data_IF_137957632837
#
_entry.id   IF_137957632837
#
_cell.length_a   1.000
_cell.length_b   1.000
_cell.length_c   1.000
_cell.angle_alpha   90.00
_cell.angle_beta   90.00
_cell.angle_gamma   90.00
#
_symmetry.space_group_name_H-M   'P 1'
#
loop_
_entity.id
_entity.type
_entity.pdbx_description
1 polymer ?
#
# COMPACT_ATOMS: atom_id res chain seq x y z
N UNK A 1 13.13 -0.80 -18.48
CA UNK A 1 13.10 -1.72 -17.14
C UNK A 1 14.58 -2.26 -16.57
N UNK A 2 15.48 -2.22 -17.01
CA UNK A 2 17.29 -2.27 -16.22
C UNK A 2 17.43 -1.38 -15.73
N UNK A 3 17.02 0.18 -15.65
CA UNK A 3 17.25 1.31 -15.30
C UNK A 3 15.94 1.53 -14.39
N UNK A 4 14.98 0.85 -13.81
CA UNK A 4 14.00 0.93 -13.10
C UNK A 4 14.69 -0.20 -11.88
N UNK A 5 15.09 -1.36 -12.55
CA UNK A 5 15.47 -2.38 -11.49
C UNK A 5 16.73 -1.82 -10.87
N UNK A 6 17.74 -1.15 -11.00
CA UNK A 6 18.79 -0.59 -10.96
C UNK A 6 18.68 0.55 -9.20
N UNK A 7 17.49 1.26 -9.87
CA UNK A 7 17.38 2.32 -9.38
C UNK A 7 16.29 1.67 -7.72
N UNK A 8 15.81 0.18 -8.16
CA UNK A 8 14.88 -0.13 -6.82
C UNK A 8 16.35 -0.82 -6.08
N UNK A 9 17.20 -1.66 -6.67
CA UNK A 9 18.40 -2.07 -5.53
C UNK A 9 19.05 -0.92 -4.92
N UNK A 10 19.25 0.09 -5.62
CA UNK A 10 20.43 1.12 -5.12
C UNK A 10 19.10 2.07 -3.92
N UNK A 11 18.03 2.42 -4.12
CA UNK A 11 17.18 3.51 -3.22
C UNK A 11 16.10 2.60 -2.21
N UNK A 12 15.97 0.96 -2.61
CA UNK A 12 14.59 0.83 -1.40
C UNK A 12 15.63 -0.49 -0.15
N UNK A 13 17.19 -0.93 -0.49
CA UNK A 13 17.94 -1.60 0.60
C UNK A 13 17.62 -1.19 1.66
N UNK A 14 17.53 0.23 2.51
CA UNK A 14 17.51 0.81 3.64
C UNK A 14 15.74 0.70 4.38
N UNK A 15 15.06 0.53 3.54
CA UNK A 15 13.27 0.38 3.66
C UNK A 15 13.40 -1.29 3.97
N UNK A 16 13.95 -1.96 3.13
CA UNK A 16 14.02 -3.05 2.80
C UNK A 16 14.01 -3.80 4.34
N UNK A 17 15.12 -3.88 5.12
CA UNK A 17 15.33 -4.19 6.35
C UNK A 17 14.15 -3.86 7.67
N UNK A 18 13.61 -2.40 7.46
CA UNK A 18 12.39 -2.08 7.80
C UNK A 18 11.42 -2.92 8.34
N UNK A 19 10.88 -3.06 6.90
CA UNK A 19 9.71 -3.67 6.30
C UNK A 19 9.98 -4.85 6.51
N UNK A 20 11.05 -5.76 6.48
CA UNK A 20 11.33 -7.31 6.97
C UNK A 20 11.35 -7.54 8.25
N UNK A 21 11.59 -6.61 8.99
CA UNK A 21 11.27 -6.36 10.60
C UNK A 21 9.97 -6.30 11.02
N UNK A 22 8.75 -5.16 10.33
CA UNK A 22 7.52 -4.86 10.59
C UNK A 22 6.46 -6.15 10.05
N UNK A 23 6.74 -6.65 9.01
CA UNK A 23 6.05 -8.24 8.56
C UNK A 23 5.65 -9.25 9.34
N UNK A 24 6.38 -9.41 10.28
CA UNK A 24 6.54 -10.64 11.40
C UNK A 24 6.17 -10.31 12.62
N UNK A 25 6.27 -9.17 12.90
CA UNK A 25 5.86 -8.47 14.08
C UNK A 25 4.02 -8.30 13.58
N UNK A 26 3.89 -7.90 12.51
CA UNK A 26 2.09 -7.59 12.24
C UNK A 26 1.64 -9.17 12.19
N UNK A 27 2.60 -10.02 11.44
CA UNK A 27 1.99 -11.16 11.10
C UNK A 27 1.38 -11.69 12.75
N UNK A 28 2.34 -12.20 13.63
CA UNK A 28 2.45 -12.68 15.02
C UNK A 28 0.85 -11.79 15.99
N UNK A 29 1.35 -9.81 15.48
CA UNK A 29 -0.19 -9.15 16.19
C UNK A 29 -1.18 -10.19 15.61
N UNK A 30 -1.75 -10.04 14.26
CA UNK A 30 -2.91 -10.81 13.79
C UNK A 30 -3.39 -12.25 14.43
N UNK A 31 -1.96 -12.89 14.34
CA UNK A 31 -2.66 -14.36 14.71
C UNK A 31 -3.29 -13.83 16.62
N UNK A 32 -2.70 -12.99 17.62
CA UNK A 32 -3.06 -12.90 18.77
C UNK A 32 -3.93 -12.26 18.58
N UNK A 33 -4.65 -11.31 17.58
CA UNK A 33 -5.71 -10.40 17.51
C UNK A 33 -6.92 -11.70 17.12
N UNK A 34 -6.69 -12.45 16.54
CA UNK A 34 -7.85 -13.52 15.87
C UNK A 34 -7.83 -14.38 17.25
N UNK A 35 -7.13 -14.88 17.84
CA UNK A 35 -6.99 -15.79 19.16
C UNK A 35 -7.87 -14.87 20.46
N UNK A 36 -7.23 -13.77 20.60
CA UNK A 36 -8.19 -13.50 21.68
C UNK A 36 -9.67 -12.33 21.40
N UNK A 37 -9.30 -11.96 20.26
CA UNK A 37 -10.94 -10.74 20.21
C UNK A 37 -12.15 -11.27 18.99
N UNK A 38 -11.84 -13.41 19.05
CA UNK A 38 -12.98 -13.50 18.01
C UNK A 38 -13.83 -13.42 17.08
N UNK A 39 -13.04 -13.00 16.40
CA UNK A 39 -14.06 -12.41 14.80
C UNK A 39 -14.62 -10.61 14.95
N UNK A 40 -13.90 -9.92 15.82
CA UNK A 40 -14.61 -8.58 16.10
C UNK A 40 -13.52 -7.84 14.81
N UNK A 41 -15.06 -7.76 13.86
CA UNK A 41 -14.30 -6.66 12.51
C UNK A 41 -13.45 -5.33 13.17
N UNK A 42 -14.10 -4.72 14.17
CA UNK A 42 -13.18 -3.21 14.25
C UNK A 42 -11.81 -3.08 14.66
N UNK A 43 -11.79 -4.40 15.69
CA UNK A 43 -10.06 -4.34 15.93
C UNK A 43 -9.17 -4.63 15.08
N UNK A 44 -9.77 -6.04 14.03
CA UNK A 44 -9.12 -6.40 13.06
C UNK A 44 -8.71 -5.11 11.70
N UNK A 45 -9.88 -4.49 11.59
CA UNK A 45 -9.90 -3.02 10.87
C UNK A 45 -8.71 -2.05 11.39
N UNK A 46 -8.79 -1.90 12.92
CA UNK A 46 -7.35 -0.77 13.25
C UNK A 46 -6.42 -1.56 13.31
N UNK A 47 -6.06 -2.49 13.19
CA UNK A 47 -4.87 -3.37 12.87
C UNK A 47 -4.06 -3.39 11.52
N UNK A 48 -5.05 -3.04 10.97
CA UNK A 48 -4.88 -3.36 9.37
C UNK A 48 -4.52 -2.08 9.05
N UNK A 49 -5.12 -0.94 9.26
CA UNK A 49 -4.61 0.50 9.43
C UNK A 49 -3.35 0.88 9.77
N UNK A 50 -3.08 -0.03 11.11
CA UNK A 50 -2.16 0.77 11.64
C UNK A 50 -1.40 -0.06 10.76
N UNK A 51 -1.17 -1.12 10.54
CA UNK A 51 0.01 -1.68 9.22
C UNK A 51 -0.08 -0.94 7.84
N UNK A 52 -1.07 -0.38 7.46
CA UNK A 52 -0.63 0.72 6.45
C UNK A 52 0.03 1.56 6.79
N UNK A 53 -0.61 2.66 7.88
CA UNK A 53 0.37 3.53 8.39
C UNK A 53 1.65 3.36 8.69
N UNK A 54 2.04 2.21 9.13
CA UNK A 54 3.15 1.90 9.63
C UNK A 54 4.53 2.06 8.76
N UNK A 55 3.76 1.32 7.35
CA UNK A 55 4.38 0.87 5.96
C UNK A 55 4.61 2.44 5.14
N UNK A 56 3.45 3.14 5.21
CA UNK A 56 3.52 4.30 4.85
C UNK A 56 4.76 5.43 5.17
N UNK A 57 4.77 5.26 6.71
CA UNK A 57 5.57 5.89 7.60
C UNK A 57 7.36 5.50 7.55
N UNK A 58 6.94 4.16 6.97
CA UNK A 58 8.80 3.73 6.39
C UNK A 58 8.90 4.53 4.99
N UNK A 59 8.08 4.59 3.67
CA UNK A 59 8.56 4.94 2.62
C UNK A 59 8.65 6.32 2.91
N UNK A 60 7.76 7.23 3.61
CA UNK A 60 7.77 8.56 4.27
C UNK A 60 9.27 9.13 4.49
N UNK A 61 10.22 8.42 5.65
CA UNK A 61 11.21 8.87 6.20
C UNK A 61 12.46 8.19 5.16
N UNK A 62 12.20 7.87 4.45
CA UNK A 62 12.68 6.82 3.12
C UNK A 62 13.04 8.07 2.40
N UNK A 63 12.31 8.79 1.49
CA UNK A 63 11.91 9.71 0.95
C UNK A 63 12.20 10.84 1.14
N UNK A 64 11.82 11.37 2.17
CA UNK A 64 12.48 12.77 3.06
C UNK A 64 14.07 12.63 3.03
N UNK A 65 14.49 11.60 3.65
CA UNK A 65 16.15 11.70 3.71
C UNK A 65 16.91 11.35 2.14
N UNK A 66 16.28 10.42 1.29
CA UNK A 66 16.73 10.47 -0.24
C UNK A 66 16.86 12.24 -0.63
N UNK A 67 15.53 13.07 -0.67
CA UNK A 67 15.47 14.37 -0.98
C UNK A 67 16.47 15.39 -0.04
N UNK A 68 17.11 14.85 1.19
CA UNK A 68 17.19 15.67 2.02
C UNK A 68 19.29 15.62 1.24
N UNK A 69 19.63 14.16 1.32
CA UNK A 69 20.78 13.58 1.41
C UNK A 69 21.02 14.37 -0.36
N UNK A 70 20.65 15.20 -1.04
CA UNK A 70 21.18 15.60 -2.62
C UNK A 70 20.66 14.41 -3.20
N UNK A 71 20.26 13.26 -2.85
CA UNK A 71 20.07 12.43 -3.90
C UNK A 71 19.20 12.02 -5.04
N UNK A 72 18.41 13.19 -4.89
CA UNK A 72 17.53 13.49 -6.33
C UNK A 72 18.33 14.77 -7.31
N UNK A 73 19.14 15.17 -6.61
CA UNK A 73 20.37 15.72 -7.78
C UNK A 73 21.49 14.96 -8.01
N UNK A 74 21.58 13.86 -7.24
CA UNK A 74 22.88 12.54 -7.73
C UNK A 74 21.97 11.60 -8.83
N UNK A 75 20.90 11.57 -8.82
CA UNK A 75 19.70 10.82 -9.70
C UNK A 75 19.43 11.77 -10.99
N UNK A 76 19.91 12.94 -11.55
CA UNK A 76 20.04 13.57 -12.21
C UNK A 76 21.56 13.24 -13.16
N UNK A 77 22.22 12.77 -12.69
CA UNK A 77 23.50 12.64 -13.05
C UNK A 77 23.70 11.60 -13.62
N UNK A 78 22.43 10.59 -13.59
CA UNK A 78 22.60 9.12 -13.88
C UNK A 78 22.32 9.00 -15.72
N UNK A 79 22.63 8.54 -16.60
CA UNK A 79 22.17 8.20 -17.79
C UNK A 79 21.13 7.25 -17.75
N UNK A 80 20.06 7.71 -16.50
CA UNK A 80 18.78 7.26 -16.51
C UNK A 80 17.57 8.30 -16.73
N UNK A 81 16.40 7.34 -17.84
CA UNK A 81 15.39 8.31 -18.00
C UNK A 81 14.80 9.05 -16.36
N UNK A 82 14.31 10.51 -16.08
CA UNK A 82 13.84 10.96 -15.27
C UNK A 82 12.77 10.47 -14.41
N UNK A 83 11.85 9.99 -15.25
CA UNK A 83 10.35 9.18 -14.72
C UNK A 83 11.08 7.52 -14.66
N UNK A 84 11.76 7.14 -14.72
CA UNK A 84 12.50 5.52 -14.13
C UNK A 84 12.28 5.67 -12.75
N UNK A 85 12.72 6.77 -11.74
CA UNK A 85 12.70 7.07 -10.17
C UNK A 85 11.66 6.73 -9.74
N UNK A 86 10.55 7.44 -10.11
CA UNK A 86 8.65 7.61 -9.89
C UNK A 86 8.45 6.36 -10.23
N UNK A 87 8.39 5.62 -11.24
CA UNK A 87 8.38 4.59 -11.19
C UNK A 87 8.48 3.35 -10.17
N UNK A 88 10.42 3.40 -10.65
CA UNK A 88 10.72 2.47 -9.02
C UNK A 88 10.43 2.56 -7.78
N UNK A 89 9.89 3.76 -7.37
CA UNK A 89 9.24 4.12 -6.44
C UNK A 89 8.01 3.34 -5.83
N UNK A 90 7.06 3.80 -7.05
CA UNK A 90 5.61 3.53 -6.95
C UNK A 90 5.36 1.92 -7.19
N UNK A 91 6.21 1.50 -8.19
CA UNK A 91 6.35 -0.24 -7.82
C UNK A 91 6.75 -0.81 -6.65
N UNK A 92 7.71 0.09 -5.71
CA UNK A 92 8.47 -0.39 -4.77
C UNK A 92 7.29 -0.57 -3.43
N UNK A 93 6.36 0.69 -3.39
CA UNK A 93 5.11 1.43 -2.66
C UNK A 93 4.49 0.17 -2.53
N UNK A 94 3.57 -0.36 -4.07
CA UNK A 94 3.09 -1.03 -4.04
C UNK A 94 3.23 -2.71 -3.70
N UNK A 95 4.24 -3.12 -3.99
CA UNK A 95 4.80 -4.80 -3.43
C UNK A 95 5.00 -4.59 -2.02
N UNK A 96 5.49 -3.22 -1.84
CA UNK A 96 5.24 -3.35 0.04
C UNK A 96 3.72 -3.47 0.66
N UNK A 97 2.83 -3.27 0.49
CA UNK A 97 1.15 -3.00 0.39
C UNK A 97 0.79 -4.21 0.00
N UNK A 98 1.27 -4.84 -1.02
CA UNK A 98 0.55 -6.29 -1.02
C UNK A 98 1.54 -7.21 -0.97
N UNK A 99 2.55 -6.97 -0.11
CA UNK A 99 3.05 -7.93 1.11
C UNK A 99 2.39 -8.07 2.27
N UNK A 100 2.00 -7.00 2.25
CA UNK A 100 0.97 -7.24 3.88
C UNK A 100 0.04 -7.88 3.81
N UNK A 101 -0.70 -7.58 2.36
CA UNK A 101 -2.09 -8.96 2.73
C UNK A 101 -1.60 -10.21 2.28
N UNK A 102 -0.41 -10.56 1.68
CA UNK A 102 0.26 -12.05 1.89
C UNK A 102 0.47 -12.29 3.20
N UNK A 103 1.04 -11.22 4.32
CA UNK A 103 1.08 -11.67 5.78
C UNK A 103 -0.19 -12.07 6.48
N UNK A 104 -0.93 -11.09 5.92
CA UNK A 104 -2.48 -11.33 6.23
C UNK A 104 -3.02 -12.30 6.16
N UNK A 105 -2.96 -13.24 5.05
CA UNK A 105 -3.12 -14.83 4.24
C UNK A 105 -2.51 -15.53 5.47
N UNK A 106 -1.06 -15.39 5.39
CA UNK A 106 -0.38 -16.03 6.05
C UNK A 106 -0.53 -16.44 7.74
N UNK A 107 -0.73 -15.64 8.00
CA UNK A 107 -1.37 -15.31 9.63
C UNK A 107 -2.56 -16.42 9.96
N UNK A 108 -3.74 -15.83 8.69
CA UNK A 108 -4.76 -17.02 8.70
C UNK A 108 -4.33 -18.14 8.66
N UNK A 109 -3.54 -18.48 7.29
CA UNK A 109 -3.51 -19.95 7.57
C UNK A 109 -2.51 -20.32 8.64
N UNK A 110 -1.72 -19.93 9.36
CA UNK A 110 -1.04 -20.22 10.72
C UNK A 110 -2.10 -20.96 11.30
N UNK A 111 -2.89 -19.94 11.90
CA UNK A 111 -3.84 -19.93 12.56
C UNK A 111 -5.08 -20.73 12.50
N UNK A 112 -5.33 -21.23 11.42
CA UNK A 112 -6.83 -22.26 11.10
C UNK A 112 -5.81 -23.63 10.90
N UNK A 113 -4.41 -23.80 10.39
CA UNK A 113 -3.89 -24.87 10.78
C UNK A 113 -3.12 -25.63 12.22
N UNK A 114 -2.78 -24.39 12.72
CA UNK A 114 -2.10 -24.69 14.12
C UNK A 114 -3.09 -24.22 15.52
N UNK A 115 -3.79 -23.98 15.45
CA UNK A 115 -4.81 -23.67 16.18
C UNK A 115 -6.27 -24.20 16.27
N UNK A 116 -6.64 -23.74 14.85
CA UNK A 116 -7.67 -24.58 14.58
C UNK A 116 -8.09 -26.27 14.25
N UNK A 117 -6.53 -26.45 14.02
CA UNK A 117 -6.41 -27.73 13.61
C UNK A 117 -6.95 -28.10 12.19
N UNK A 118 -7.39 -27.03 11.67
CA UNK A 118 -8.18 -27.02 10.21
C UNK A 118 -7.31 -28.18 9.11
N UNK A 119 -6.95 -29.29 8.29
CA UNK A 119 -6.05 -29.88 7.34
C UNK A 119 -6.65 -30.26 6.70
N UNK A 120 -8.07 -29.68 5.82
CA UNK A 120 -8.35 -30.23 4.80
C UNK A 120 -8.90 -28.80 4.50
N UNK A 121 -8.66 -28.52 2.99
CA UNK A 121 -8.90 -27.30 1.92
C UNK A 121 -9.97 -27.47 2.11
N UNK A 122 -11.26 -27.75 1.65
CA UNK A 122 -12.38 -27.39 1.61
C UNK A 122 -12.80 -26.86 2.93
N UNK A 123 -12.56 -27.12 3.79
CA UNK A 123 -12.91 -26.79 5.70
C UNK A 123 -12.30 -25.67 5.59
N UNK A 124 -10.78 -25.02 5.49
CA UNK A 124 -10.11 -23.77 5.46
C UNK A 124 -11.05 -22.81 4.36
N UNK A 125 -11.24 -23.25 3.69
CA UNK A 125 -12.09 -22.41 2.69
C UNK A 125 -13.09 -21.86 3.00
N UNK A 126 -14.18 -22.51 3.34
CA UNK A 126 -15.48 -22.52 4.32
C UNK A 126 -14.97 -21.70 5.50
N UNK A 127 -14.26 -22.25 6.56
CA UNK A 127 -14.14 -21.61 7.63
C UNK A 127 -13.63 -19.64 7.20
N UNK A 128 -12.68 -19.94 5.99
CA UNK A 128 -12.43 -18.53 5.51
C UNK A 128 -13.73 -17.86 5.13
N UNK A 129 -14.57 -17.54 4.41
CA UNK A 129 -15.76 -17.39 3.88
C UNK A 129 -16.40 -16.63 5.58
N UNK A 130 -16.59 -17.93 5.93
CA UNK A 130 -17.28 -17.93 7.70
C UNK A 130 -17.01 -16.33 8.63
N UNK A 131 -15.70 -16.20 8.23
CA UNK A 131 -14.40 -15.16 9.34
C UNK A 131 -15.11 -13.90 8.50
N UNK A 132 -16.15 -12.85 9.48
CA UNK A 132 -16.04 -11.69 8.38
C UNK A 132 -15.19 -10.86 8.28
N UNK A 133 -13.86 -10.90 9.05
CA UNK A 133 -12.19 -10.04 9.00
C UNK A 133 -11.78 -10.68 8.22
N UNK A 134 -11.77 -11.83 7.59
CA UNK A 134 -10.45 -12.68 6.44
C UNK A 134 -11.45 -12.85 5.20
N UNK A 135 -12.75 -12.88 5.33
CA UNK A 135 -13.60 -13.12 3.78
C UNK A 135 -13.41 -12.32 2.55
N UNK A 136 -12.31 -11.45 3.27
CA UNK A 136 -11.79 -10.38 1.67
C UNK A 136 -11.29 -11.14 1.08
N UNK A 137 -9.98 -11.94 1.17
CA UNK A 137 -8.82 -12.45 1.23
C UNK A 137 -9.40 -13.60 0.22
N UNK A 138 -10.64 -14.28 0.07
CA UNK A 138 -11.16 -14.84 -0.63
C UNK A 138 -12.64 -14.89 -0.61
N UNK A 139 -13.02 -13.55 -1.79
CA UNK A 139 -13.32 -13.04 -2.21
C UNK A 139 -13.82 -13.85 -3.93
N UNK A 140 -15.09 -14.21 -3.78
CA UNK A 140 -15.84 -15.41 -4.98
C UNK A 140 -16.47 -13.85 -6.03
N UNK A 141 -16.41 -12.58 -6.00
CA UNK A 141 -16.73 -11.68 -6.28
C UNK A 141 -15.52 -11.02 -7.10
N UNK A 142 -15.44 -11.21 -8.15
CA UNK A 142 -14.53 -10.50 -9.10
C UNK A 142 -14.33 -9.04 -9.44
N UNK A 143 -15.16 -8.27 -8.84
CA UNK A 143 -15.54 -6.82 -8.58
C UNK A 143 -14.67 -6.54 -7.22
N UNK A 144 -14.48 -7.38 -5.97
CA UNK A 144 -14.49 -6.84 -5.01
C UNK A 144 -12.87 -7.13 -5.08
N UNK A 145 -12.01 -8.17 -5.98
CA UNK A 145 -10.90 -8.57 -6.16
C UNK A 145 -10.22 -7.44 -7.21
N UNK A 146 -11.18 -6.86 -7.96
CA UNK A 146 -10.75 -5.31 -8.37
C UNK A 146 -10.28 -4.41 -7.93
N UNK A 147 -11.74 -4.33 -7.13
CA UNK A 147 -11.70 -2.95 -5.76
C UNK A 147 -10.38 -3.38 -5.05
N UNK A 148 -10.02 -4.73 -4.40
CA UNK A 148 -8.64 -4.68 -3.55
C UNK A 148 -7.39 -4.26 -4.11
N UNK A 149 -7.44 -4.40 -5.59
CA UNK A 149 -6.10 -4.40 -6.27
C UNK A 149 -5.97 -2.70 -6.59
N UNK A 150 -7.06 -2.11 -6.76
CA UNK A 150 -7.50 -0.89 -7.66
C UNK A 150 -6.80 0.10 -6.18
N UNK A 151 -7.69 -0.21 -4.80
CA UNK A 151 -7.48 0.33 -3.28
C UNK A 151 -5.52 0.20 -3.00
N UNK A 152 -4.96 -1.34 -3.40
CA UNK A 152 -3.47 -1.07 -3.29
C UNK A 152 -2.79 -0.21 -3.95
N UNK A 153 -3.27 0.00 -5.37
CA UNK A 153 -2.99 1.09 -6.37
C UNK A 153 -2.53 2.47 -5.77
N UNK A 154 -4.10 3.01 -5.54
CA UNK A 154 -4.37 4.22 -4.41
C UNK A 154 -3.56 4.05 -3.38
N UNK A 155 -3.39 3.37 -2.55
CA UNK A 155 -2.28 3.49 -2.08
C UNK A 155 -0.71 3.68 -2.03
N UNK A 156 -0.35 3.00 -2.98
CA UNK A 156 0.85 3.61 -4.03
C UNK A 156 1.37 4.63 -3.99
N UNK A 157 0.13 5.03 -4.67
CA UNK A 157 0.15 6.53 -5.36
C UNK A 157 0.05 7.99 -4.42
N UNK A 158 -0.78 7.51 -3.58
CA UNK A 158 -1.07 8.52 -2.44
C UNK A 158 -0.18 8.90 -1.65
N UNK A 159 0.90 7.36 -1.22
CA UNK A 159 1.96 7.39 -0.16
C UNK A 159 3.31 8.06 -0.91
N UNK A 160 3.84 7.92 -2.63
CA UNK A 160 4.30 8.64 -3.07
C UNK A 160 4.09 9.82 -3.66
N UNK A 161 3.23 10.25 -3.81
CA UNK A 161 2.62 11.92 -4.09
C UNK A 161 2.45 12.57 -2.70
N UNK A 162 2.81 12.56 -1.93
CA UNK A 162 2.24 12.98 -0.36
C UNK A 162 3.87 13.30 0.35
N UNK A 163 4.56 11.88 0.30
CA UNK A 163 5.92 12.01 0.18
C UNK A 163 6.75 13.44 -0.23
N UNK A 164 6.68 12.90 -1.83
CA UNK A 164 7.48 14.04 -2.05
C UNK A 164 6.81 15.77 -1.92
N UNK A 165 6.07 15.31 -2.15
CA UNK A 165 5.38 16.99 -1.56
C UNK A 165 5.60 17.48 -0.46
N UNK A 166 5.35 16.35 0.50
CA UNK A 166 6.19 17.00 1.48
C UNK A 166 7.90 16.94 1.90
N UNK A 167 8.47 16.46 0.54
CA UNK A 167 9.94 16.47 0.84
C UNK A 167 10.00 18.11 0.28
N UNK A 168 9.25 18.04 -0.67
CA UNK A 168 9.09 19.59 -1.06
C UNK A 168 9.07 20.94 -0.97
N UNK A 169 8.23 20.88 0.59
CA UNK A 169 7.62 21.76 1.21
C UNK A 169 6.83 22.15 0.64
N UNK A 170 5.96 21.83 -0.09
CA UNK A 170 4.67 22.42 -1.05
C UNK A 170 3.44 22.00 0.13
N UNK A 171 2.67 22.86 -0.08
CA UNK A 171 1.35 22.84 0.70
C UNK A 171 0.33 21.86 -0.34
N UNK A 172 0.46 20.49 0.94
CA UNK A 172 -0.35 19.53 0.07
C UNK A 172 -1.70 19.87 1.68
N UNK A 173 -2.62 19.97 0.21
CA UNK A 173 -3.60 19.19 0.92
C UNK A 173 -3.94 17.61 1.43
N UNK A 174 -4.09 18.07 2.54
CA UNK A 174 -3.87 15.98 3.64
C UNK A 174 -4.59 15.34 2.81
N UNK A 175 -3.76 14.40 1.92
CA UNK A 175 -4.45 12.95 1.37
C UNK A 175 -5.03 11.85 2.15
N UNK A 176 -5.06 12.45 3.62
CA UNK A 176 -5.35 11.13 4.98
C UNK A 176 -7.25 11.22 4.93
N UNK A 177 -8.01 12.02 4.42
CA UNK A 177 -9.27 11.87 4.43
C UNK A 177 -9.47 10.98 3.51
N UNK A 178 -8.64 11.00 1.88
CA UNK A 178 -9.05 10.45 1.24
C UNK A 178 -8.71 8.67 1.38
N UNK A 179 -7.71 8.08 2.77
CA UNK A 179 -7.32 6.80 3.18
C UNK A 179 -8.41 6.77 4.04
N UNK A 180 -8.99 7.37 4.66
CA UNK A 180 -10.12 6.88 5.62
C UNK A 180 -11.29 6.41 4.77
N UNK A 181 -11.83 7.33 3.83
CA UNK A 181 -13.08 7.05 2.69
C UNK A 181 -12.62 6.15 2.14
N UNK A 182 -11.99 5.90 1.55
CA UNK A 182 -10.97 4.61 0.69
C UNK A 182 -11.15 3.42 1.22
N UNK A 183 -11.12 2.90 2.84
CA UNK A 183 -10.84 2.28 3.72
C UNK A 183 -12.39 1.40 4.01
N UNK A 184 -13.23 2.41 4.06
CA UNK A 184 -14.59 2.65 4.52
C UNK A 184 -15.59 1.87 3.68
N UNK A 185 -15.68 2.55 2.17
CA UNK A 185 -15.87 2.24 1.01
C UNK A 185 -15.58 0.42 0.56
N UNK A 186 -14.81 0.37 0.68
CA UNK A 186 -14.26 -1.31 0.65
C UNK A 186 -14.67 -2.37 1.26
N UNK A 187 -14.16 -1.73 2.74
CA UNK A 187 -13.86 -3.01 3.83
C UNK A 187 -15.82 -3.15 4.00
N UNK A 188 -16.41 -2.11 4.31
CA UNK A 188 -17.83 -1.89 4.78
C UNK A 188 -19.05 -2.61 3.85
N UNK A 189 -18.74 -1.75 2.69
CA UNK A 189 -19.33 -2.74 1.78
C UNK A 189 -19.20 -4.24 1.45
N UNK A 190 -20.66 -4.66 1.95
CA UNK A 190 -20.84 -6.70 2.08
C UNK A 190 -21.65 -6.81 0.66
N UNK A 191 -22.01 -5.97 -0.04
CA UNK A 191 -22.09 -5.85 -1.62
C UNK A 191 -21.72 -4.58 -2.04
N UNK A 192 -20.69 -5.11 -3.16
CA UNK A 192 -20.46 -3.82 -4.27
C UNK A 192 -21.37 -4.37 -5.55
N UNK A 193 -22.24 -3.43 -5.89
CA UNK A 193 -23.08 -3.92 -7.35
C UNK A 193 -22.30 -3.21 -8.28
N UNK A 194 -22.69 -3.19 -9.71
CA UNK A 194 -21.65 -2.57 -10.86
C UNK A 194 -21.40 -1.14 -11.01
N UNK A 195 -22.70 -0.56 -10.07
CA UNK A 195 -22.90 1.07 -10.12
C UNK A 195 -21.66 1.46 -8.88
N UNK A 196 -22.12 0.83 -7.81
CA UNK A 196 -20.73 1.05 -6.75
C UNK A 196 -19.43 0.97 -6.93
N UNK A 197 -19.00 0.04 -7.78
CA UNK A 197 -17.66 0.16 -8.63
C UNK A 197 -17.33 0.98 -9.25
N UNK A 198 -18.41 1.01 -10.11
CA UNK A 198 -18.17 2.54 -11.57
C UNK A 198 -17.92 4.06 -10.25
N UNK A 199 -18.38 4.42 -9.28
CA UNK A 199 -18.45 5.50 -8.76
C UNK A 199 -17.07 5.31 -7.80
N UNK A 200 -16.95 4.31 -7.32
CA UNK A 200 -15.66 4.05 -6.56
C UNK A 200 -14.15 4.25 -7.42
N UNK A 201 -14.46 3.78 -8.48
CA UNK A 201 -13.41 3.93 -9.76
C UNK A 201 -13.32 5.41 -10.14
N UNK A 202 -14.76 6.18 -10.43
CA UNK A 202 -14.20 7.33 -10.66
C UNK A 202 -13.84 8.48 -10.05
N UNK A 203 -13.97 8.17 -8.67
CA UNK A 203 -13.50 8.63 -7.57
C UNK A 203 -12.31 8.60 -7.74
N UNK A 204 -11.64 7.26 -7.38
CA UNK A 204 -10.40 6.77 -7.25
C UNK A 204 -9.32 7.42 -8.26
N UNK A 205 -9.91 7.04 -9.52
CA UNK A 205 -9.52 7.76 -10.81
C UNK A 205 -9.06 9.64 -10.68
N UNK A 206 -9.65 9.94 -10.29
CA UNK A 206 -9.63 11.41 -9.60
C UNK A 206 -8.70 11.77 -8.51
N UNK A 207 -9.02 11.31 -7.94
CA UNK A 207 -7.40 11.21 -6.84
C UNK A 207 -6.22 10.57 -7.37
N UNK A 208 -5.93 9.58 -8.15
CA UNK A 208 -4.53 8.70 -8.83
C UNK A 208 -3.96 10.17 -9.47
N UNK A 209 -5.12 10.63 -10.28
CA UNK A 209 -4.60 11.92 -11.38
C UNK A 209 -4.60 13.15 -10.72
N UNK A 210 -4.74 13.39 -9.54
CA UNK A 210 -4.78 14.54 -9.29
C UNK A 210 -3.27 14.53 -8.19
N UNK A 211 -2.67 13.10 -7.52
CA UNK A 211 -1.70 12.96 -7.12
C UNK A 211 -0.35 12.68 -8.28
N UNK A 212 -0.97 12.33 -9.39
CA UNK A 212 0.06 12.42 -10.70
C UNK A 212 0.64 14.10 -11.15
N UNK A 213 -0.56 14.68 -11.16
CA UNK A 213 -0.41 16.60 -11.33
C UNK A 213 0.95 16.73 -10.59
N UNK A 214 0.94 16.70 -9.22
CA UNK A 214 1.97 16.91 -8.34
C UNK A 214 3.49 15.95 -8.62
N UNK A 215 3.08 14.50 -8.56
CA UNK A 215 4.55 14.07 -8.95
C UNK A 215 4.80 14.60 -10.34
N UNK A 216 4.12 15.18 -11.63
CA UNK A 216 4.34 15.70 -12.53
C UNK A 216 5.40 16.80 -12.16
N UNK A 217 4.27 17.90 -11.41
CA UNK A 217 5.00 18.76 -10.90
C UNK A 217 6.25 18.75 -10.40
N UNK A 218 6.36 17.84 -9.61
CA UNK A 218 8.00 17.69 -9.07
C UNK A 218 9.04 17.77 -10.22
N UNK A 219 8.86 16.48 -11.32
CA UNK A 219 9.61 16.01 -12.31
C UNK A 219 9.88 17.40 -13.08
N UNK A 220 8.81 18.46 -13.26
CA UNK A 220 8.95 19.82 -13.91
C UNK A 220 10.02 20.44 -13.25
N UNK A 221 9.64 20.63 -12.14
CA UNK A 221 10.56 21.67 -11.25
C UNK A 221 12.09 21.28 -11.47
N UNK A 222 12.58 20.00 -11.10
CA UNK A 222 13.70 19.43 -11.37
C UNK A 222 14.22 19.69 -12.84
N UNK A 223 13.43 19.62 -13.85
CA UNK A 223 13.58 20.37 -15.40
C UNK A 223 14.26 21.25 -15.14
N UNK A 224 13.01 22.40 -14.56
CA UNK A 224 13.37 24.14 -15.51
C UNK A 224 14.97 24.44 -14.45
N UNK A 225 15.54 24.04 -13.33
CA UNK A 225 16.86 24.46 -12.50
C UNK A 225 17.60 23.67 -13.39
N UNK A 226 17.60 23.12 -14.89
CA UNK A 226 18.50 22.74 -15.90
C UNK A 226 19.03 24.00 -16.60
N UNK A 227 18.14 24.83 -16.48
CA UNK A 227 18.11 25.96 -18.08
C UNK A 227 18.84 27.54 -16.95
N UNK A 228 18.73 27.19 -15.80
CA UNK A 228 19.65 28.03 -15.14
C UNK A 228 20.81 28.13 -14.32
#
# INVERSE_FOLDING_TARGET
MKDILFMMEQNCAKSMKKLCLIYPIFCVVVIMSIALFADNQLLFDIILMAGLLIIMKVHFNRINELVKDGAIVRLRLLPVKSYAFVVSELLFCLASYMFLFVCLYFSWFVYAYMILGITNSNEFIIATWSTISISFLFMDNIWNIALMIVYVMLFAFQTLATSLSIALKENTISVFPTIFVSYEMIFNMNTVDETMFFVIIVFITGVILYDFYHMRKFMNLNRKRVSE
#
